data_IF_855123405701
#
_entry.id   IF_855123405701
#
_cell.length_a   1.000
_cell.length_b   1.000
_cell.length_c   1.000
_cell.angle_alpha   90.00
_cell.angle_beta   90.00
_cell.angle_gamma   90.00
#
_symmetry.space_group_name_H-M   'P 1'
#
loop_
_entity.id
_entity.type
_entity.pdbx_description
1 polymer ?
#
# COMPACT_ATOMS: atom_id res chain seq x y z
N UNK A 1 -9.74 -22.07 -20.06
CA UNK A 1 -10.57 -22.58 -18.98
C UNK A 1 -11.76 -21.46 -18.88
N UNK A 2 -12.96 -22.31 -17.64
CA UNK A 2 -13.91 -20.95 -17.78
C UNK A 2 -14.67 -22.01 -16.68
N UNK A 3 -15.22 -21.12 -15.74
CA UNK A 3 -16.16 -21.62 -14.44
C UNK A 3 -17.71 -22.49 -15.10
N UNK A 4 -18.23 -23.44 -14.77
CA UNK A 4 -19.83 -23.49 -15.38
C UNK A 4 -20.25 -24.12 -13.88
N UNK A 5 -21.24 -23.52 -13.97
CA UNK A 5 -22.17 -23.08 -12.49
C UNK A 5 -23.94 -23.39 -13.19
N UNK A 6 -23.79 -24.21 -12.90
CA UNK A 6 -25.13 -24.79 -12.61
C UNK A 6 -26.08 -25.16 -11.53
N UNK A 7 -27.39 -24.51 -11.91
CA UNK A 7 -28.13 -24.30 -10.78
C UNK A 7 -29.71 -24.86 -10.85
N UNK A 8 -30.42 -25.35 -10.26
CA UNK A 8 -32.50 -25.52 -10.28
C UNK A 8 -33.17 -24.22 -9.80
N UNK A 9 -32.27 -23.39 -9.03
CA UNK A 9 -32.92 -22.04 -8.95
C UNK A 9 -33.22 -21.44 -9.84
N UNK A 10 -34.77 -20.93 -9.92
CA UNK A 10 -35.29 -20.18 -11.26
C UNK A 10 -34.94 -18.60 -10.61
N UNK A 11 -34.70 -17.96 -11.82
CA UNK A 11 -33.62 -16.70 -11.56
C UNK A 11 -32.64 -15.95 -11.09
N UNK A 12 -31.75 -17.84 -10.28
CA UNK A 12 -30.38 -16.79 -9.95
C UNK A 12 -29.85 -16.50 -11.00
N UNK A 13 -29.06 -16.26 -12.14
CA UNK A 13 -29.05 -15.15 -13.24
C UNK A 13 -29.57 -13.93 -13.17
N UNK A 14 -30.21 -13.52 -12.72
CA UNK A 14 -30.86 -11.93 -12.55
C UNK A 14 -30.61 -11.23 -11.15
N UNK A 15 -30.04 -11.97 -10.18
CA UNK A 15 -29.13 -11.24 -9.33
C UNK A 15 -28.12 -11.37 -9.23
N UNK A 16 -26.95 -10.47 -8.53
CA UNK A 16 -25.59 -10.54 -8.72
C UNK A 16 -24.77 -11.37 -8.18
N UNK A 17 -25.64 -12.15 -7.63
CA UNK A 17 -24.88 -12.66 -5.88
C UNK A 17 -25.75 -14.39 -6.24
N UNK A 18 -24.94 -15.39 -5.86
CA UNK A 18 -25.38 -16.71 -5.88
C UNK A 18 -24.64 -17.45 -5.18
N UNK A 19 -25.45 -18.34 -4.11
CA UNK A 19 -24.75 -19.52 -2.96
C UNK A 19 -24.87 -21.07 -3.89
N UNK A 20 -23.20 -21.06 -3.76
CA UNK A 20 -23.00 -22.48 -3.75
C UNK A 20 -23.00 -23.55 -3.12
N UNK A 21 -23.50 -24.60 -2.93
CA UNK A 21 -23.28 -25.91 -1.83
C UNK A 21 -21.22 -26.17 -2.27
N UNK A 22 -20.71 -26.02 -0.77
CA UNK A 22 -19.19 -26.44 -1.09
C UNK A 22 -19.03 -27.48 -1.46
N UNK A 23 -19.82 -28.87 -1.07
CA UNK A 23 -19.56 -30.20 -1.48
C UNK A 23 -20.04 -30.56 -2.77
N UNK A 24 -20.64 -29.57 -3.56
CA UNK A 24 -20.98 -29.59 -5.01
C UNK A 24 -19.77 -28.46 -6.01
N UNK A 25 -18.73 -28.57 -5.34
CA UNK A 25 -17.61 -27.82 -5.95
C UNK A 25 -16.75 -28.54 -6.55
N UNK A 26 -15.99 -27.85 -7.79
CA UNK A 26 -15.40 -28.78 -8.72
C UNK A 26 -16.23 -30.29 -8.91
N UNK A 27 -17.08 -30.35 -8.80
CA UNK A 27 -18.33 -31.84 -10.16
C UNK A 27 -17.68 -31.64 -11.38
N UNK A 28 -17.86 -32.60 -11.55
CA UNK A 28 -17.51 -33.26 -13.02
C UNK A 28 -16.15 -32.12 -13.54
N UNK A 29 -15.43 -31.95 -12.93
CA UNK A 29 -13.93 -31.03 -13.24
C UNK A 29 -12.83 -32.21 -13.62
N UNK A 30 -12.32 -32.68 -14.35
CA UNK A 30 -11.16 -33.43 -14.74
C UNK A 30 -9.68 -33.20 -13.24
N UNK A 31 -9.81 -34.25 -12.51
CA UNK A 31 -8.70 -34.86 -11.34
C UNK A 31 -7.44 -33.71 -11.25
N UNK A 32 -6.57 -33.03 -12.19
CA UNK A 32 -5.75 -32.32 -11.89
C UNK A 32 -6.23 -30.60 -11.71
N UNK A 33 -7.38 -30.64 -12.05
CA UNK A 33 -7.83 -29.11 -12.51
C UNK A 33 -8.59 -29.16 -10.68
N UNK A 34 -9.29 -30.70 -10.33
CA UNK A 34 -9.92 -30.63 -9.32
C UNK A 34 -8.96 -30.70 -7.96
N UNK A 35 -8.06 -31.03 -7.87
CA UNK A 35 -7.12 -30.71 -6.83
C UNK A 35 -6.48 -29.75 -6.68
N UNK A 36 -6.42 -29.25 -7.48
CA UNK A 36 -5.51 -27.08 -7.79
C UNK A 36 -6.68 -26.65 -6.93
N UNK A 37 -7.82 -26.56 -7.05
CA UNK A 37 -8.33 -25.37 -6.41
C UNK A 37 -9.49 -25.82 -5.34
N UNK A 38 -9.11 -27.25 -4.59
CA UNK A 38 -9.61 -28.26 -3.88
C UNK A 38 -9.29 -27.22 -2.56
N UNK A 39 -8.63 -26.79 -2.46
CA UNK A 39 -7.99 -25.59 -0.85
C UNK A 39 -8.24 -24.39 -0.65
N UNK A 40 -8.83 -23.92 -1.77
CA UNK A 40 -9.57 -22.17 -2.20
C UNK A 40 -8.49 -21.33 -1.45
N UNK A 41 -7.25 -21.30 -2.07
CA UNK A 41 -5.97 -21.16 -1.20
C UNK A 41 -6.72 -19.47 -2.31
N UNK A 42 -5.66 -18.15 -1.65
CA UNK A 42 -5.84 -16.83 -2.16
C UNK A 42 -5.78 -17.01 -3.52
N UNK A 43 -4.58 -17.65 -4.31
CA UNK A 43 -4.21 -17.46 -5.37
C UNK A 43 -5.34 -18.45 -5.97
N UNK A 44 -5.72 -19.15 -5.78
CA UNK A 44 -6.72 -20.42 -6.27
C UNK A 44 -7.78 -19.39 -6.44
N UNK A 45 -8.70 -18.71 -5.55
CA UNK A 45 -9.83 -17.58 -5.86
C UNK A 45 -9.27 -16.93 -6.67
N UNK A 46 -8.13 -16.18 -6.97
CA UNK A 46 -7.50 -15.38 -7.91
C UNK A 46 -8.04 -15.62 -9.54
N UNK A 47 -7.27 -17.23 -9.73
CA UNK A 47 -7.45 -17.75 -10.83
C UNK A 47 -8.97 -18.04 -10.94
N UNK A 48 -9.75 -18.69 -10.34
CA UNK A 48 -11.39 -19.14 -10.46
C UNK A 48 -12.07 -17.50 -10.57
N UNK A 49 -11.72 -16.45 -9.99
CA UNK A 49 -12.14 -14.82 -10.48
C UNK A 49 -11.48 -14.75 -11.50
N UNK A 50 -10.72 -15.34 -12.45
CA UNK A 50 -10.00 -14.46 -13.36
C UNK A 50 -10.61 -15.12 -14.82
N UNK A 51 -11.08 -16.25 -14.78
CA UNK A 51 -12.31 -17.43 -15.69
C UNK A 51 -13.36 -16.91 -15.89
N UNK A 52 -13.80 -16.76 -17.47
CA UNK A 52 -15.37 -16.44 -17.86
C UNK A 52 -16.17 -17.49 -17.30
N UNK A 53 -17.19 -17.04 -16.87
CA UNK A 53 -18.26 -18.18 -16.47
C UNK A 53 -19.23 -18.27 -17.32
N UNK A 54 -20.00 -19.53 -17.40
CA UNK A 54 -21.26 -20.13 -17.70
C UNK A 54 -21.98 -20.44 -17.00
N UNK A 55 -23.00 -19.35 -16.57
CA UNK A 55 -24.20 -19.68 -15.48
C UNK A 55 -25.33 -20.26 -16.53
N UNK A 56 -25.55 -21.55 -15.95
CA UNK A 56 -26.62 -22.38 -16.81
C UNK A 56 -27.89 -22.69 -15.93
N UNK A 57 -28.80 -23.04 -16.25
CA UNK A 57 -30.12 -23.98 -15.55
C UNK A 57 -29.58 -25.21 -15.84
N UNK A 58 -30.29 -26.06 -14.95
CA UNK A 58 -30.91 -27.38 -14.96
C UNK A 58 -31.54 -27.62 -15.79
N UNK A 59 -31.37 -29.04 -16.63
CA UNK A 59 -32.71 -29.53 -17.70
C UNK A 59 -33.72 -29.48 -17.37
N UNK A 60 -34.67 -29.29 -16.64
CA UNK A 60 -35.74 -29.50 -15.97
C UNK A 60 -36.15 -27.88 -15.76
N UNK A 61 -35.12 -27.07 -15.71
CA UNK A 61 -35.80 -25.32 -15.62
C UNK A 61 -35.86 -24.98 -16.66
N UNK A 62 -35.08 -25.38 -17.95
CA UNK A 62 -34.90 -24.85 -19.45
C UNK A 62 -34.71 -23.66 -19.28
N UNK A 63 -34.25 -23.05 -18.41
CA UNK A 63 -34.12 -21.22 -18.81
C UNK A 63 -32.19 -21.26 -19.69
N UNK A 64 -32.64 -20.32 -20.04
CA UNK A 64 -31.37 -19.52 -21.21
C UNK A 64 -30.15 -19.32 -19.94
N UNK A 65 -29.03 -19.65 -20.64
CA UNK A 65 -27.99 -19.60 -20.00
C UNK A 65 -26.93 -18.47 -20.18
N UNK A 66 -26.26 -17.58 -19.32
CA UNK A 66 -25.86 -16.41 -19.45
C UNK A 66 -24.10 -16.30 -19.30
N UNK A 67 -23.36 -15.63 -19.73
CA UNK A 67 -22.04 -15.44 -19.87
C UNK A 67 -21.50 -14.20 -18.98
N UNK A 68 -20.56 -14.23 -17.91
CA UNK A 68 -20.17 -13.43 -17.38
C UNK A 68 -18.63 -13.97 -16.42
N UNK A 69 -18.28 -13.29 -15.58
CA UNK A 69 -17.32 -13.44 -14.72
C UNK A 69 -17.45 -13.29 -13.15
N UNK A 70 -16.97 -13.85 -12.61
CA UNK A 70 -16.84 -14.02 -10.95
C UNK A 70 -15.97 -12.78 -10.19
N UNK A 71 -17.23 -12.18 -9.09
CA UNK A 71 -16.19 -10.76 -8.91
C UNK A 71 -15.70 -11.24 -7.65
N UNK A 72 -16.50 -11.75 -6.44
CA UNK A 72 -16.00 -12.01 -5.40
C UNK A 72 -16.25 -13.58 -4.96
N UNK A 73 -15.41 -14.13 -4.41
CA UNK A 73 -15.84 -15.39 -3.57
C UNK A 73 -15.71 -15.74 -2.56
N UNK A 74 -16.71 -15.77 -1.62
CA UNK A 74 -16.30 -16.07 -0.04
C UNK A 74 -16.77 -17.34 0.34
N UNK A 75 -16.07 -18.24 1.66
CA UNK A 75 -15.96 -19.29 1.99
C UNK A 75 -16.89 -19.22 3.57
N UNK A 76 -18.12 -19.75 3.35
CA UNK A 76 -18.67 -20.00 4.50
C UNK A 76 -18.98 -21.06 4.83
N UNK A 77 -18.34 -22.13 6.17
CA UNK A 77 -18.38 -23.00 6.61
C UNK A 77 -18.88 -24.56 5.52
N UNK A 78 -20.32 -24.17 4.94
CA UNK A 78 -20.82 -25.51 3.80
C UNK A 78 -21.17 -24.98 2.26
N UNK A 79 -20.97 -23.76 2.09
CA UNK A 79 -21.15 -22.62 0.94
C UNK A 79 -20.28 -22.42 0.90
N UNK A 80 -20.16 -21.82 -0.48
CA UNK A 80 -19.23 -20.73 -1.30
C UNK A 80 -20.73 -19.61 -1.93
N UNK A 81 -20.37 -18.45 -1.30
CA UNK A 81 -21.55 -17.16 -1.63
C UNK A 81 -19.93 -16.99 -2.71
N UNK A 82 -20.72 -16.56 -4.15
CA UNK A 82 -20.15 -15.93 -5.02
C UNK A 82 -21.22 -14.49 -5.37
N UNK A 83 -20.09 -13.31 -5.82
CA UNK A 83 -20.81 -12.32 -6.79
C UNK A 83 -20.49 -12.25 -8.02
N UNK A 84 -20.95 -12.01 -8.74
CA UNK A 84 -20.34 -11.88 -10.63
C UNK A 84 -21.38 -11.14 -10.94
N UNK A 85 -21.02 -10.95 -12.01
CA UNK A 85 -21.26 -9.53 -13.42
C UNK A 85 -21.72 -10.84 -14.49
N UNK A 86 -22.77 -10.00 -15.16
CA UNK A 86 -23.31 -10.94 -16.48
C UNK A 86 -22.53 -9.70 -18.11
N UNK A 87 -22.21 -10.20 -18.86
CA UNK A 87 -21.75 -9.40 -19.98
C UNK A 87 -22.95 -8.70 -20.60
N UNK A 88 -23.59 -7.78 -20.41
CA UNK A 88 -24.35 -6.83 -20.84
C UNK A 88 -25.07 -7.16 -22.28
N UNK A 89 -23.78 -7.26 -22.97
CA UNK A 89 -23.76 -7.23 -24.86
C UNK A 89 -23.73 -9.21 -25.04
N UNK A 90 -23.68 -9.99 -24.26
CA UNK A 90 -23.71 -10.78 -24.74
C UNK A 90 -25.02 -11.36 -24.61
N UNK A 91 -25.42 -12.32 -25.30
CA UNK A 91 -27.40 -12.49 -25.44
C UNK A 91 -27.28 -13.52 -24.77
N UNK A 92 -28.43 -14.34 -23.81
CA UNK A 92 -28.93 -15.53 -23.53
C UNK A 92 -28.83 -16.32 -24.41
N UNK A 93 -27.90 -17.40 -24.15
CA UNK A 93 -28.05 -18.86 -24.60
C UNK A 93 -29.17 -19.32 -24.51
N UNK A 94 -29.87 -20.09 -25.55
CA UNK A 94 -31.04 -20.93 -25.31
C UNK A 94 -30.95 -22.09 -24.79
N UNK A 95 -31.48 -23.00 -24.13
CA UNK A 95 -31.27 -23.98 -23.36
C UNK A 95 -30.96 -25.20 -24.76
N UNK A 96 -32.01 -24.93 -26.04
CA UNK A 96 -31.62 -25.89 -27.07
C UNK A 96 -30.08 -25.57 -27.84
N UNK A 97 -29.80 -23.85 -27.72
CA UNK A 97 -28.31 -24.21 -28.32
C UNK A 97 -27.40 -24.13 -27.59
N UNK A 98 -27.53 -24.27 -26.00
CA UNK A 98 -26.51 -24.79 -24.98
C UNK A 98 -26.27 -26.47 -25.12
N UNK A 99 -27.55 -27.13 -25.81
CA UNK A 99 -27.04 -28.36 -26.41
C UNK A 99 -26.61 -29.11 -27.61
N UNK A 100 -26.43 -27.80 -28.34
CA UNK A 100 -25.06 -28.04 -29.15
C UNK A 100 -24.00 -27.95 -29.31
N UNK A 101 -24.14 -27.16 -27.98
CA UNK A 101 -22.29 -26.80 -27.58
C UNK A 101 -21.81 -27.42 -26.52
N UNK A 102 -22.43 -28.47 -25.87
CA UNK A 102 -22.38 -29.41 -25.07
C UNK A 102 -21.05 -30.22 -25.44
N UNK A 103 -21.04 -30.53 -26.44
CA UNK A 103 -19.17 -31.26 -26.57
C UNK A 103 -18.02 -30.49 -26.36
N UNK A 104 -18.74 -29.01 -27.06
CA UNK A 104 -17.34 -28.44 -27.17
C UNK A 104 -16.89 -27.32 -26.17
N UNK A 105 -17.98 -27.74 -25.29
CA UNK A 105 -17.81 -27.00 -23.97
C UNK A 105 -17.52 -28.16 -22.88
N UNK A 106 -16.97 -29.37 -23.20
CA UNK A 106 -16.79 -29.99 -22.59
C UNK A 106 -17.98 -30.64 -21.23
N UNK A 107 -19.35 -30.67 -22.06
CA UNK A 107 -20.58 -30.64 -20.86
C UNK A 107 -20.92 -32.19 -21.56
N UNK A 108 -20.69 -33.13 -21.53
CA UNK A 108 -20.79 -34.47 -21.92
C UNK A 108 -21.62 -35.60 -21.19
N UNK A 109 -22.29 -36.01 -21.12
CA UNK A 109 -23.21 -36.88 -20.65
C UNK A 109 -24.64 -37.12 -20.13
N UNK A 110 -25.20 -37.84 -20.50
CA UNK A 110 -26.84 -37.97 -20.08
C UNK A 110 -27.06 -37.27 -19.39
N UNK A 111 -26.06 -36.87 -18.01
CA UNK A 111 -26.65 -36.54 -16.67
C UNK A 111 -25.77 -34.97 -16.31
N UNK A 112 -25.25 -34.54 -17.30
CA UNK A 112 -24.52 -33.32 -17.36
C UNK A 112 -25.19 -31.97 -16.38
N UNK A 113 -26.16 -31.50 -16.65
CA UNK A 113 -26.93 -30.96 -16.54
C UNK A 113 -28.09 -30.95 -15.60
N UNK A 114 -28.45 -32.56 -14.48
CA UNK A 114 -28.68 -33.08 -14.33
C UNK A 114 -29.14 -32.24 -12.47
N UNK A 115 -28.09 -31.65 -12.38
CA UNK A 115 -28.03 -31.19 -10.68
C UNK A 115 -27.45 -29.78 -10.96
N UNK A 116 -27.43 -29.17 -9.33
CA UNK A 116 -26.34 -28.06 -9.17
C UNK A 116 -24.71 -28.57 -8.87
N UNK A 117 -24.40 -27.70 -9.72
CA UNK A 117 -22.68 -27.82 -9.26
C UNK A 117 -22.35 -26.95 -9.89
N UNK A 118 -20.72 -26.65 -9.34
CA UNK A 118 -19.72 -25.69 -9.89
C UNK A 118 -18.57 -26.55 -10.42
N UNK A 119 -18.67 -26.20 -11.72
CA UNK A 119 -17.35 -26.90 -12.31
C UNK A 119 -15.98 -26.05 -12.88
N UNK A 120 -15.01 -26.48 -12.99
CA UNK A 120 -13.65 -25.73 -13.70
C UNK A 120 -13.73 -27.06 -15.00
N UNK A 121 -14.24 -25.89 -16.24
CA UNK A 121 -13.67 -26.32 -17.85
C UNK A 121 -12.38 -25.99 -18.32
N UNK A 122 -11.74 -27.07 -19.13
CA UNK A 122 -10.18 -26.59 -19.66
C UNK A 122 -10.56 -25.98 -20.78
N UNK A 123 -11.28 -25.96 -21.32
CA UNK A 123 -12.21 -25.09 -22.65
C UNK A 123 -12.28 -23.72 -22.72
N UNK A 124 -12.09 -23.31 -23.64
CA UNK A 124 -11.71 -21.71 -24.02
C UNK A 124 -13.46 -21.50 -24.40
N UNK A 125 -14.17 -21.05 -23.18
CA UNK A 125 -15.65 -20.60 -23.43
C UNK A 125 -16.08 -19.73 -24.67
N UNK A 126 -15.23 -18.26 -24.65
CA UNK A 126 -15.62 -16.93 -25.64
C UNK A 126 -14.97 -17.54 -26.69
N UNK A 127 -13.77 -18.51 -26.85
CA UNK A 127 -13.63 -19.02 -28.29
C UNK A 127 -14.32 -19.92 -28.78
N UNK A 128 -14.86 -20.39 -28.19
CA UNK A 128 -16.00 -21.50 -28.76
C UNK A 128 -17.27 -20.75 -28.96
N UNK A 129 -17.92 -19.79 -28.30
CA UNK A 129 -18.84 -18.90 -28.46
C UNK A 129 -18.96 -17.97 -29.94
N UNK A 130 -17.57 -17.22 -30.04
CA UNK A 130 -17.03 -16.78 -31.32
C UNK A 130 -17.07 -17.64 -32.63
N UNK A 131 -16.60 -19.14 -32.33
CA UNK A 131 -16.43 -20.07 -33.29
C UNK A 131 -18.08 -20.25 -33.79
N UNK A 132 -18.79 -20.41 -32.95
CA UNK A 132 -20.34 -20.74 -33.46
C UNK A 132 -20.75 -19.65 -33.83
N UNK A 133 -20.58 -18.16 -33.79
CA UNK A 133 -21.27 -17.10 -34.50
C UNK A 133 -21.86 -16.46 -33.17
N UNK A 134 -22.25 -16.68 -31.92
CA UNK A 134 -22.62 -16.70 -30.62
C UNK A 134 -22.73 -15.05 -30.36
N UNK A 135 -21.42 -14.89 -30.70
CA UNK A 135 -20.42 -13.61 -30.49
C UNK A 135 -19.58 -13.10 -31.32
N UNK A 136 -19.64 -11.91 -31.44
CA UNK A 136 -18.54 -10.81 -32.45
C UNK A 136 -17.90 -10.96 -31.71
N UNK A 137 -16.63 -10.57 -32.70
CA UNK A 137 -15.25 -10.30 -32.40
C UNK A 137 -15.14 -8.50 -31.43
N UNK A 138 -16.24 -7.93 -31.36
CA UNK A 138 -16.18 -6.63 -30.82
C UNK A 138 -16.52 -7.16 -29.93
N UNK A 139 -17.68 -7.88 -29.30
CA UNK A 139 -18.36 -8.67 -27.89
C UNK A 139 -17.17 -9.33 -27.36
N UNK A 140 -16.19 -10.07 -27.90
CA UNK A 140 -15.08 -11.11 -27.59
C UNK A 140 -14.44 -10.06 -26.88
N UNK A 141 -13.74 -8.52 -27.48
CA UNK A 141 -12.56 -7.62 -26.50
C UNK A 141 -13.37 -6.92 -25.92
N UNK A 142 -15.16 -6.55 -26.05
CA UNK A 142 -15.04 -5.72 -25.08
C UNK A 142 -15.12 -6.65 -23.50
N UNK A 143 -15.74 -7.91 -23.87
CA UNK A 143 -15.64 -8.85 -22.19
C UNK A 143 -14.16 -8.63 -22.07
N UNK A 144 -13.12 -9.11 -22.68
CA UNK A 144 -11.78 -8.87 -22.27
C UNK A 144 -11.50 -7.86 -21.75
N UNK A 145 -11.62 -6.49 -22.15
CA UNK A 145 -11.24 -5.07 -21.86
C UNK A 145 -12.51 -4.99 -20.35
N UNK A 146 -13.38 -5.19 -20.12
CA UNK A 146 -14.24 -4.96 -19.23
C UNK A 146 -13.67 -5.74 -18.08
N UNK A 147 -13.45 -6.89 -18.12
CA UNK A 147 -12.94 -7.81 -17.42
C UNK A 147 -11.17 -7.00 -16.48
N UNK A 148 -10.62 -6.49 -17.47
CA UNK A 148 -9.67 -5.90 -17.24
C UNK A 148 -9.31 -4.58 -16.67
N UNK A 149 -10.38 -3.76 -16.98
CA UNK A 149 -10.88 -2.28 -16.36
C UNK A 149 -11.24 -2.71 -14.72
N UNK A 150 -12.03 -3.85 -14.50
CA UNK A 150 -12.59 -4.47 -13.19
C UNK A 150 -11.46 -4.64 -12.13
N UNK A 151 -10.60 -5.61 -12.54
CA UNK A 151 -9.25 -6.00 -12.08
C UNK A 151 -8.28 -4.79 -11.40
N UNK A 152 -8.46 -3.83 -12.59
CA UNK A 152 -7.18 -2.38 -12.30
C UNK A 152 -7.75 -1.44 -11.52
N UNK A 153 -9.41 -1.55 -11.39
CA UNK A 153 -10.41 -0.99 -9.92
C UNK A 153 -10.24 -1.42 -8.62
N UNK A 154 -10.10 -3.09 -8.64
CA UNK A 154 -9.81 -3.69 -7.06
C UNK A 154 -8.31 -3.42 -6.98
N UNK A 155 -7.49 -3.35 -7.90
CA UNK A 155 -5.88 -3.33 -7.45
C UNK A 155 -5.64 -1.57 -7.29
N UNK A 156 -6.28 -0.73 -7.43
CA UNK A 156 -5.91 0.15 -7.08
C UNK A 156 -6.62 0.98 -5.37
N UNK A 157 -8.03 -0.02 -5.09
CA UNK A 157 -8.73 -0.13 -4.12
C UNK A 157 -7.69 -0.76 -3.07
N UNK A 158 -6.72 -1.92 -3.27
CA UNK A 158 -6.38 -2.90 -2.45
C UNK A 158 -4.66 -1.85 -1.67
N UNK A 159 -4.30 -1.35 -3.22
CA UNK A 159 -3.30 -0.16 -3.25
C UNK A 159 -3.72 1.06 -1.89
N UNK A 160 -5.03 1.84 -2.17
CA UNK A 160 -5.56 2.76 -1.35
C UNK A 160 -5.35 2.38 0.01
N UNK A 161 -6.45 1.10 0.25
CA UNK A 161 -6.37 0.47 1.56
C UNK A 161 -4.93 0.43 2.48
N UNK A 162 -4.18 -0.29 1.57
CA UNK A 162 -2.68 -0.58 2.45
C UNK A 162 -2.15 1.08 2.39
N UNK A 163 -2.45 2.07 1.62
CA UNK A 163 -1.87 3.28 2.31
C UNK A 163 -2.36 3.81 3.34
N UNK A 164 -3.93 3.37 3.46
CA UNK A 164 -4.34 4.10 4.96
C UNK A 164 -3.87 3.60 6.08
N UNK A 165 -4.34 2.07 5.74
CA UNK A 165 -3.43 1.22 6.71
C UNK A 165 -2.07 1.04 7.14
N UNK A 166 -0.71 1.75 6.45
CA UNK A 166 0.50 2.06 6.93
C UNK A 166 0.18 3.33 7.23
N UNK A 167 -0.71 4.69 6.97
CA UNK A 167 -0.56 5.52 7.27
C UNK A 167 -1.23 5.53 8.85
N UNK A 168 -1.87 4.99 9.30
CA UNK A 168 -2.52 4.54 10.49
C UNK A 168 -1.42 3.60 11.57
N UNK A 169 -0.94 2.56 10.73
CA UNK A 169 0.64 2.34 11.58
C UNK A 169 1.47 3.01 11.39
N UNK A 170 2.08 4.20 10.94
CA UNK A 170 3.09 4.97 10.68
C UNK A 170 2.60 6.29 11.76
N UNK A 171 1.55 6.70 12.00
CA UNK A 171 0.70 7.52 12.87
C UNK A 171 0.83 6.68 14.53
N UNK A 172 0.58 5.45 14.67
CA UNK A 172 1.09 4.90 15.59
C UNK A 172 2.03 5.07 16.45
N UNK A 173 3.66 4.69 15.24
CA UNK A 173 4.66 4.74 15.65
C UNK A 173 5.01 5.97 15.82
N UNK A 174 4.46 7.02 15.10
CA UNK A 174 5.07 8.37 15.68
C UNK A 174 4.24 9.13 16.56
N UNK A 175 2.58 8.18 17.13
CA UNK A 175 2.50 8.73 18.44
C UNK A 175 3.38 7.86 20.03
N UNK A 176 3.56 6.91 19.67
CA UNK A 176 4.64 6.96 20.65
C UNK A 176 5.87 7.86 20.43
N UNK A 177 6.61 8.07 19.26
CA UNK A 177 8.07 8.95 19.49
C UNK A 177 7.08 10.40 19.38
N UNK A 178 5.97 10.99 19.66
CA UNK A 178 5.52 12.07 20.03
C UNK A 178 5.47 11.90 21.72
N UNK A 179 5.27 11.45 21.68
CA UNK A 179 5.04 11.08 23.79
C UNK A 179 6.21 11.41 24.41
N UNK A 180 7.39 10.68 23.56
CA UNK A 180 8.52 10.95 23.94
C UNK A 180 9.09 12.12 23.70
N UNK A 181 9.08 12.72 22.82
CA UNK A 181 9.69 14.08 22.51
C UNK A 181 8.62 15.39 23.29
N UNK A 182 7.64 14.83 24.02
CA UNK A 182 6.47 15.80 24.67
C UNK A 182 7.10 15.52 26.00
N UNK A 183 7.46 14.69 26.37
CA UNK A 183 7.75 14.19 27.72
C UNK A 183 8.68 14.53 28.04
N UNK A 184 9.86 14.99 27.00
CA UNK A 184 11.17 14.82 27.65
C UNK A 184 11.16 16.22 28.02
N UNK A 185 11.08 17.41 27.24
CA UNK A 185 11.12 18.45 27.39
C UNK A 185 10.13 19.08 29.00
N UNK A 186 8.71 18.59 29.07
CA UNK A 186 8.20 18.09 30.21
C UNK A 186 8.90 17.88 31.80
N UNK A 187 9.88 16.46 31.48
CA UNK A 187 10.78 15.91 32.29
C UNK A 187 11.93 17.07 33.16
N UNK A 188 12.61 17.61 31.76
CA UNK A 188 13.74 18.44 32.18
C UNK A 188 12.98 19.85 33.49
N UNK A 189 11.25 20.18 32.85
CA UNK A 189 10.97 21.52 33.63
C UNK A 189 10.85 20.97 34.88
N UNK A 190 10.12 19.27 34.77
CA UNK A 190 9.81 18.97 36.48
C UNK A 190 11.15 18.55 37.08
N UNK A 191 12.41 18.33 36.65
CA UNK A 191 13.28 18.41 37.39
C UNK A 191 14.02 19.77 37.90
N UNK A 192 14.00 20.19 36.81
CA UNK A 192 14.35 21.62 36.87
C UNK A 192 14.03 22.60 38.58
N UNK A 193 12.64 22.42 38.04
CA UNK A 193 11.39 22.91 39.18
C UNK A 193 11.66 22.45 40.78
N UNK A 194 11.83 21.02 40.49
CA UNK A 194 11.19 20.13 41.49
C UNK A 194 13.24 20.10 42.30
N UNK A 195 14.23 20.29 42.03
CA UNK A 195 15.46 20.62 42.22
C UNK A 195 15.93 21.80 43.06
N UNK A 196 15.24 23.14 42.59
CA UNK A 196 15.21 24.41 43.07
C UNK A 196 14.18 24.44 44.16
N UNK A 197 13.30 23.50 44.05
CA UNK A 197 12.31 23.40 45.61
C UNK A 197 13.11 22.80 46.96
N UNK A 198 13.58 21.75 46.34
CA UNK A 198 14.17 20.94 47.19
C UNK A 198 15.90 21.61 47.89
N UNK A 199 16.40 22.59 47.04
CA UNK A 199 17.35 23.43 47.43
C UNK A 199 17.00 24.41 48.24
N UNK A 200 15.94 25.06 48.10
CA UNK A 200 15.11 26.10 49.10
C UNK A 200 14.43 25.49 50.29
N UNK A 201 14.05 24.43 50.40
CA UNK A 201 14.05 23.48 51.90
C UNK A 201 15.37 23.00 52.63
N UNK A 202 15.89 23.24 51.55
CA UNK A 202 17.67 22.80 52.56
C UNK A 202 18.20 24.18 52.56
N UNK A 203 18.18 25.18 52.55
CA UNK A 203 18.36 26.71 52.39
C UNK A 203 19.70 26.21 51.34
N UNK A 204 19.75 25.70 50.58
CA UNK A 204 21.14 25.69 49.24
C UNK A 204 20.63 26.93 48.32
N UNK A 205 20.10 26.91 48.34
CA UNK A 205 19.40 27.85 47.32
C UNK A 205 19.50 29.58 47.04
N UNK A 206 20.37 29.81 45.87
CA UNK A 206 20.74 31.35 45.42
C UNK A 206 20.02 32.10 44.92
N UNK A 207 19.36 32.99 44.87
CA UNK A 207 18.27 33.31 44.25
C UNK A 207 18.94 34.59 43.34
N UNK A 208 19.98 35.02 43.81
CA UNK A 208 20.65 35.91 42.93
C UNK A 208 21.62 35.63 41.94
N UNK A 209 21.55 34.39 41.89
CA UNK A 209 22.63 33.35 41.23
C UNK A 209 21.55 32.16 40.00
N UNK A 210 20.84 31.74 41.05
CA UNK A 210 20.21 30.46 40.55
C UNK A 210 18.81 30.73 39.60
N UNK A 211 18.19 31.85 40.51
CA UNK A 211 16.63 31.78 40.24
C UNK A 211 16.79 32.30 38.63
N UNK A 212 17.41 33.38 37.89
CA UNK A 212 17.32 33.73 36.21
C UNK A 212 17.39 32.58 35.75
N UNK A 213 18.37 31.76 35.54
CA UNK A 213 19.27 31.13 35.16
C UNK A 213 18.00 29.45 35.12
N UNK A 214 17.78 29.37 35.79
CA UNK A 214 16.06 28.48 36.39
C UNK A 214 15.08 28.48 35.21
N UNK A 215 14.49 29.81 35.06
CA UNK A 215 13.66 30.60 34.73
C UNK A 215 13.60 30.68 33.29
N UNK A 216 14.90 31.35 32.90
CA UNK A 216 15.84 30.82 31.35
C UNK A 216 15.54 29.45 30.83
N UNK A 217 15.95 28.13 31.66
CA UNK A 217 15.99 26.54 31.49
C UNK A 217 14.25 26.71 31.03
N UNK A 218 13.65 26.92 32.14
CA UNK A 218 11.71 26.65 31.78
C UNK A 218 11.13 27.28 30.73
N UNK A 219 11.65 28.36 30.29
CA UNK A 219 10.91 29.17 29.26
C UNK A 219 11.37 28.40 28.35
N UNK A 220 12.80 28.17 27.91
CA UNK A 220 13.59 27.18 26.67
C UNK A 220 12.69 26.49 26.46
N UNK A 221 12.64 25.31 27.61
CA UNK A 221 11.80 23.83 27.03
C UNK A 221 9.99 24.34 26.76
N UNK A 222 9.45 25.30 27.54
CA UNK A 222 8.68 25.56 27.13
C UNK A 222 8.07 25.75 25.57
N UNK A 223 8.95 26.75 25.00
CA UNK A 223 9.29 27.34 23.72
C UNK A 223 9.25 26.43 22.67
N UNK A 224 10.08 25.32 23.10
CA UNK A 224 10.54 24.02 22.52
C UNK A 224 9.18 23.44 22.38
N UNK A 225 8.36 22.96 23.60
CA UNK A 225 7.58 22.08 23.46
C UNK A 225 6.53 23.04 22.79
N UNK A 226 6.22 24.33 22.57
CA UNK A 226 5.43 24.80 21.47
C UNK A 226 5.59 24.91 20.05
N UNK A 227 6.73 24.42 19.81
CA UNK A 227 7.45 24.86 18.36
C UNK A 227 7.16 23.21 18.24
N UNK A 228 7.25 21.94 19.01
CA UNK A 228 7.10 20.54 18.54
C UNK A 228 5.41 20.50 18.41
N UNK A 229 4.70 21.27 19.82
CA UNK A 229 3.54 20.92 19.05
C UNK A 229 2.56 22.20 17.86
N UNK A 230 3.53 23.03 17.53
CA UNK A 230 3.36 23.51 16.49
C UNK A 230 3.39 22.85 15.04
N UNK A 231 4.42 22.35 15.09
CA UNK A 231 5.09 21.55 13.96
C UNK A 231 3.85 20.06 13.77
N UNK A 232 3.45 19.26 14.53
CA UNK A 232 2.96 18.40 14.69
C UNK A 232 1.37 19.15 14.33
N UNK A 233 0.73 20.20 14.61
CA UNK A 233 -0.22 20.53 13.82
C UNK A 233 -0.45 20.95 12.92
N UNK A 234 0.98 21.73 11.95
CA UNK A 234 1.00 21.34 10.69
C UNK A 234 0.59 20.15 10.01
N UNK A 235 1.60 19.20 10.16
CA UNK A 235 1.84 17.80 9.96
C UNK A 235 0.49 16.71 10.13
N UNK A 236 -0.61 16.68 11.23
CA UNK A 236 -1.94 16.17 11.27
C UNK A 236 -2.71 17.07 10.70
N UNK A 237 -2.43 18.05 9.76
CA UNK A 237 -3.11 18.97 8.91
C UNK A 237 -3.40 18.76 7.38
N UNK A 238 -2.22 17.91 6.96
CA UNK A 238 -1.95 17.02 5.69
C UNK A 238 -3.11 17.00 5.01
N UNK A 239 -3.39 17.90 4.11
CA UNK A 239 -4.28 16.97 2.88
C UNK A 239 -3.80 16.38 2.01
N UNK A 240 -3.79 15.59 1.02
CA UNK A 240 -2.96 14.93 0.12
C UNK A 240 -3.24 15.21 -1.16
N UNK A 241 -4.38 15.86 -1.46
CA UNK A 241 -5.10 16.48 -2.85
C UNK A 241 -4.55 17.34 -3.38
N UNK A 242 -3.85 18.57 -2.74
CA UNK A 242 -3.53 19.99 -2.86
C UNK A 242 -2.24 19.83 -3.25
N UNK A 243 -1.48 20.19 -4.70
CA UNK A 243 0.07 20.69 -5.16
C UNK A 243 -0.04 21.92 -4.80
N UNK A 244 0.84 22.15 -4.08
CA UNK A 244 1.55 23.87 -4.11
C UNK A 244 3.07 23.67 -4.00
N UNK A 245 3.75 25.05 -4.38
CA UNK A 245 5.00 25.72 -4.06
C UNK A 245 5.64 25.23 -2.95
N UNK A 246 5.91 24.62 -2.37
CA UNK A 246 6.83 23.64 -1.35
C UNK A 246 8.25 24.19 -1.32
N UNK A 247 8.58 24.70 -0.33
CA UNK A 247 10.26 24.95 0.13
C UNK A 247 10.52 23.47 0.40
N UNK A 248 11.48 22.74 0.18
CA UNK A 248 12.13 21.32 0.23
C UNK A 248 12.85 22.03 1.89
N UNK A 249 14.25 23.01 1.79
CA UNK A 249 14.28 23.08 3.02
C UNK A 249 13.40 23.87 4.54
N UNK A 250 12.80 23.95 4.03
CA UNK A 250 11.78 24.04 4.97
C UNK A 250 11.13 22.75 6.06
N UNK A 251 10.49 22.28 4.80
CA UNK A 251 9.74 20.60 5.41
C UNK A 251 10.83 19.71 5.82
N UNK A 252 12.38 19.92 5.48
CA UNK A 252 13.63 19.04 5.78
C UNK A 252 13.81 19.35 7.28
N UNK A 253 13.65 21.16 7.70
CA UNK A 253 14.31 21.18 9.11
C UNK A 253 12.85 21.42 9.87
N UNK A 254 11.60 21.44 9.45
CA UNK A 254 10.42 21.23 10.16
C UNK A 254 10.36 19.45 10.67
N UNK A 255 10.73 18.96 9.76
CA UNK A 255 10.88 17.51 10.14
C UNK A 255 12.22 17.13 10.83
N UNK A 256 12.95 17.40 10.78
CA UNK A 256 14.13 16.97 10.84
C UNK A 256 14.48 17.48 12.72
N UNK A 257 13.90 18.76 13.05
CA UNK A 257 13.73 19.10 14.38
C UNK A 257 12.41 18.52 15.22
N UNK A 258 11.36 17.77 14.21
CA UNK A 258 10.41 17.38 15.04
C UNK A 258 10.59 16.22 15.72
N UNK A 259 11.36 15.22 14.43
CA UNK A 259 11.22 13.81 14.79
C UNK A 259 12.70 13.46 15.05
N UNK A 260 13.84 13.96 14.69
CA UNK A 260 14.90 13.11 14.44
C UNK A 260 15.92 13.76 15.22
N UNK A 261 16.02 15.35 15.64
CA UNK A 261 17.35 16.25 16.53
C UNK A 261 17.24 15.62 17.61
N UNK A 262 16.01 15.11 18.04
CA UNK A 262 16.59 14.15 19.61
C UNK A 262 17.30 12.64 20.01
N UNK A 263 16.73 11.69 18.89
CA UNK A 263 17.06 11.16 18.36
C UNK A 263 18.14 10.52 17.96
N UNK A 264 18.63 11.57 17.26
CA UNK A 264 19.96 11.30 16.90
C UNK A 264 21.44 11.96 17.83
N UNK A 265 20.90 12.94 18.72
CA UNK A 265 21.52 13.10 20.20
C UNK A 265 21.75 12.17 20.58
N UNK A 266 20.46 11.35 21.15
CA UNK A 266 21.25 10.25 22.00
C UNK A 266 21.28 9.10 21.21
N UNK A 267 21.59 8.33 20.04
CA UNK A 267 21.87 7.77 19.46
C UNK A 267 23.53 8.26 19.20
N UNK A 268 23.85 9.78 19.31
CA UNK A 268 25.26 10.14 18.87
C UNK A 268 25.62 10.20 17.15
N UNK A 269 24.57 10.44 16.38
CA UNK A 269 24.56 10.55 14.88
C UNK A 269 25.02 11.83 14.62
N UNK A 270 26.13 12.52 13.92
CA UNK A 270 26.61 13.55 13.11
C UNK A 270 25.53 13.82 11.90
N UNK A 271 24.33 14.71 11.76
CA UNK A 271 23.97 15.43 10.87
C UNK A 271 23.90 16.51 10.37
N UNK A 272 24.67 16.21 8.94
CA UNK A 272 25.37 17.37 8.01
C UNK A 272 23.98 17.67 6.90
N UNK A 273 23.78 19.07 7.46
CA UNK A 273 22.77 19.40 5.86
C UNK A 273 23.25 20.95 4.75
N UNK A 274 23.52 19.80 4.09
CA UNK A 274 23.74 20.94 2.86
C UNK A 274 23.11 21.72 2.05
N UNK A 275 22.19 22.92 2.43
CA UNK A 275 20.88 23.27 1.45
C UNK A 275 21.32 24.24 0.14
N UNK A 276 20.64 24.21 -0.79
CA UNK A 276 20.63 24.98 -2.06
C UNK A 276 19.78 25.77 -1.63
N UNK A 277 19.76 26.95 -2.42
CA UNK A 277 19.36 28.22 -1.95
C UNK A 277 17.72 27.90 -2.77
N UNK A 278 17.01 28.04 -1.91
CA UNK A 278 15.39 28.39 -2.68
C UNK A 278 14.79 27.27 -3.28
N UNK A 279 15.12 25.70 -2.58
CA UNK A 279 14.65 24.52 -3.70
C UNK A 279 12.86 24.31 -3.54
N UNK A 280 12.33 25.34 -4.37
CA UNK A 280 10.78 24.87 -4.44
C UNK A 280 10.31 24.27 -5.22
N UNK A 281 9.69 22.73 -4.80
CA UNK A 281 8.58 22.00 -5.35
C UNK A 281 7.43 22.49 -5.98
N UNK A 282 6.86 21.87 -6.80
CA UNK A 282 5.49 21.84 -7.02
C UNK A 282 4.91 20.42 -6.33
N UNK A 283 4.77 20.14 -5.28
CA UNK A 283 4.19 18.99 -4.34
C UNK A 283 3.44 19.36 -3.64
N UNK A 284 2.96 17.92 -3.16
CA UNK A 284 2.24 17.96 -1.75
C UNK A 284 2.84 17.58 -0.24
N UNK A 285 3.03 18.90 0.86
CA UNK A 285 4.00 18.72 1.53
C UNK A 285 3.76 17.66 2.42
N UNK A 286 2.60 17.30 2.61
CA UNK A 286 2.91 16.03 3.30
C UNK A 286 3.49 14.60 2.67
N UNK A 287 2.88 14.87 1.58
CA UNK A 287 3.73 13.71 0.79
C UNK A 287 5.28 13.60 0.78
N UNK A 288 6.15 14.95 0.84
CA UNK A 288 7.60 15.10 0.79
C UNK A 288 8.22 14.75 2.20
N UNK A 289 7.28 14.66 3.50
CA UNK A 289 7.31 14.49 4.72
C UNK A 289 7.21 12.96 4.83
N UNK A 290 6.65 12.22 4.11
CA UNK A 290 6.99 10.39 4.49
C UNK A 290 7.71 10.27 3.68
N UNK A 291 8.08 10.81 1.99
CA UNK A 291 9.50 10.56 1.67
C UNK A 291 10.38 10.41 2.63
N UNK A 292 10.27 12.22 3.15
CA UNK A 292 12.04 12.36 4.08
C UNK A 292 12.13 11.30 5.52
N UNK A 293 10.67 11.29 6.38
CA UNK A 293 10.73 10.60 7.19
C UNK A 293 11.42 9.16 7.05
N UNK A 294 10.82 8.48 5.98
CA UNK A 294 11.24 7.12 5.40
C UNK A 294 12.99 7.05 4.99
N UNK A 295 13.11 7.61 4.55
CA UNK A 295 14.65 8.15 4.24
C UNK A 295 15.68 8.17 5.44
N UNK A 296 15.03 9.24 6.21
CA UNK A 296 15.88 9.12 7.63
C UNK A 296 16.06 7.95 8.45
N UNK A 297 14.75 7.63 8.50
CA UNK A 297 14.56 6.24 9.58
C UNK A 297 15.10 4.88 9.30
N UNK A 298 15.15 5.14 7.64
CA UNK A 298 17.04 3.78 7.05
C UNK A 298 18.11 4.46 7.28
N UNK A 299 18.07 5.94 7.38
CA UNK A 299 19.53 5.89 7.49
C UNK A 299 20.24 5.56 8.84
N UNK A 300 19.34 6.38 9.98
CA UNK A 300 19.46 6.08 11.37
C UNK A 300 19.80 4.96 11.77
N UNK A 301 18.95 3.78 11.01
CA UNK A 301 18.92 2.08 10.94
C UNK A 301 19.94 1.50 10.86
N UNK A 302 20.67 1.66 9.40
CA UNK A 302 21.44 1.10 8.72
C UNK A 302 22.68 1.72 9.58
N UNK A 303 22.96 2.39 10.09
CA UNK A 303 24.06 2.99 11.04
C UNK A 303 24.17 2.34 12.51
N UNK A 304 22.86 2.20 13.10
CA UNK A 304 22.81 1.95 14.16
C UNK A 304 23.72 1.11 14.77
N UNK A 305 24.89 0.43 14.44
CA UNK A 305 26.06 -0.17 14.75
C UNK A 305 27.44 -0.20 14.45
N UNK A 306 27.51 1.07 14.22
CA UNK A 306 28.53 2.30 13.31
C UNK A 306 28.87 2.53 14.93
N UNK A 307 30.65 3.23 14.64
CA UNK A 307 30.86 4.19 15.72
C UNK A 307 31.31 5.44 15.70
N UNK A 308 31.00 5.74 14.21
CA UNK A 308 31.10 7.13 13.74
C UNK A 308 29.67 6.86 12.94
N UNK A 309 29.04 7.86 13.58
CA UNK A 309 27.46 7.16 13.07
C UNK A 309 27.11 8.94 11.97
N UNK A 310 26.88 9.22 11.00
CA UNK A 310 27.09 9.90 9.55
C UNK A 310 25.67 9.78 9.76
N UNK A 311 24.90 11.17 8.87
CA UNK A 311 24.03 11.44 7.93
C UNK A 311 24.05 12.68 7.26
N UNK A 312 23.95 12.77 6.19
CA UNK A 312 24.13 14.08 5.29
C UNK A 312 22.65 14.13 4.27
N UNK A 313 22.13 15.11 4.87
CA UNK A 313 21.15 15.85 3.81
C UNK A 313 20.85 16.59 2.73
N UNK A 314 20.94 16.81 1.88
CA UNK A 314 21.35 18.05 0.87
C UNK A 314 20.02 17.80 0.32
N UNK A 315 20.04 19.30 0.00
CA UNK A 315 19.12 20.08 -1.39
C UNK A 315 19.69 20.38 -2.59
N UNK A 316 18.95 20.03 -3.69
CA UNK A 316 19.61 20.81 -4.67
C UNK A 316 18.35 21.84 -5.62
N UNK A 317 19.19 22.19 -6.33
CA UNK A 317 17.88 23.21 -7.68
C UNK A 317 18.73 23.20 -8.79
N UNK A 318 17.91 21.98 -10.40
CA UNK A 318 18.72 22.53 -11.31
C UNK A 318 17.97 22.44 -12.32
N UNK A 319 18.05 23.40 -13.28
CA UNK A 319 16.82 23.80 -14.47
C UNK A 319 15.54 23.80 -14.13
N UNK A 320 14.70 23.10 -14.34
CA UNK A 320 13.13 22.47 -14.06
C UNK A 320 12.89 21.62 -13.12
N UNK A 321 13.61 21.15 -12.40
CA UNK A 321 14.20 20.03 -11.30
C UNK A 321 14.99 20.39 -9.90
N UNK A 322 14.01 19.93 -9.08
CA UNK A 322 14.47 20.21 -8.13
C UNK A 322 14.58 19.04 -7.04
N UNK A 323 15.14 18.62 -5.46
CA UNK A 323 15.30 17.79 -5.06
C UNK A 323 16.04 17.52 -4.17
N UNK A 324 15.75 16.58 -3.27
CA UNK A 324 17.12 16.37 -1.85
C UNK A 324 17.02 14.92 -1.89
N UNK A 325 18.20 14.60 -1.21
CA UNK A 325 18.94 13.59 -0.53
C UNK A 325 19.27 13.15 0.42
N UNK A 326 18.89 11.91 0.73
CA UNK A 326 19.58 11.63 1.99
C UNK A 326 21.02 10.47 2.38
N UNK A 327 21.76 10.59 2.60
CA UNK A 327 23.29 10.24 2.76
C UNK A 327 23.61 9.45 4.07
N UNK A 328 23.69 7.92 4.39
CA UNK A 328 24.42 7.20 5.52
C UNK A 328 25.40 7.16 5.33
N UNK A 329 26.58 6.55 6.11
CA UNK A 329 27.97 6.08 6.07
C UNK A 329 27.95 4.46 6.74
N UNK A 330 26.61 4.05 6.39
CA UNK A 330 26.49 2.74 6.46
C UNK A 330 27.03 0.97 5.89
N UNK A 331 26.83 0.06 5.79
CA UNK A 331 26.94 -0.59 5.09
C UNK A 331 26.74 -0.88 3.31
N UNK A 332 25.86 0.34 2.83
CA UNK A 332 25.06 0.46 1.89
C UNK A 332 24.29 -1.05 1.01
N UNK A 333 24.15 -0.93 -0.10
CA UNK A 333 23.30 -1.89 -0.49
C UNK A 333 24.50 -2.89 -1.03
N UNK A 334 23.95 -4.50 -1.00
CA UNK A 334 24.76 -5.35 -1.98
C UNK A 334 24.11 -5.72 -3.31
N UNK A 335 24.97 -5.95 -4.19
CA UNK A 335 24.77 -5.79 -5.30
C UNK A 335 23.24 -6.72 -5.82
N UNK A 336 23.11 -7.87 -5.02
CA UNK A 336 21.84 -9.00 -4.85
C UNK A 336 20.55 -8.30 -4.63
N UNK A 337 20.59 -7.42 -3.77
CA UNK A 337 19.32 -6.34 -3.63
C UNK A 337 19.35 -5.17 -4.41
N UNK A 338 19.97 -4.74 -4.80
CA UNK A 338 19.95 -3.63 -6.04
C UNK A 338 18.30 -3.78 -6.87
N UNK A 339 18.60 -4.71 -7.29
CA UNK A 339 17.16 -5.13 -8.41
C UNK A 339 15.95 -4.74 -7.78
N UNK A 340 15.90 -5.56 -5.98
CA UNK A 340 14.78 -5.35 -5.85
C UNK A 340 14.41 -4.21 -4.86
N UNK A 341 15.31 -3.42 -4.95
CA UNK A 341 15.60 -2.21 -3.54
C UNK A 341 14.37 -1.69 -3.26
N UNK A 342 13.03 -1.14 -4.43
CA UNK A 342 12.20 -0.72 -4.19
C UNK A 342 11.18 -1.42 -4.43
N UNK A 343 10.94 -2.26 -4.47
CA UNK A 343 10.10 -3.84 -4.26
C UNK A 343 9.49 -3.89 -3.09
N UNK A 344 8.17 -3.88 -3.45
CA UNK A 344 7.09 -4.31 -1.52
C UNK A 344 7.97 -5.38 -1.16
N UNK A 345 7.66 -4.92 0.78
CA UNK A 345 7.65 -6.44 1.27
C UNK A 345 9.23 -6.58 1.28
N UNK A 346 10.16 -6.19 0.58
CA UNK A 346 11.51 -6.40 0.65
C UNK A 346 12.23 -5.97 2.08
N UNK A 347 12.39 -6.56 2.69
CA UNK A 347 13.28 -5.66 4.12
C UNK A 347 14.28 -6.64 4.65
N UNK A 348 15.57 -5.84 4.95
CA UNK A 348 16.73 -6.75 6.09
C UNK A 348 16.53 -6.44 7.36
N UNK A 349 15.15 -5.93 7.55
CA UNK A 349 15.17 -5.26 9.09
C UNK A 349 13.60 -6.00 10.05
N UNK A 350 14.38 -6.57 11.06
CA UNK A 350 13.20 -7.65 11.97
C UNK A 350 12.01 -6.90 12.27
N UNK A 351 11.69 -5.46 12.25
CA UNK A 351 10.95 -5.20 12.56
C UNK A 351 9.60 -3.95 11.61
N UNK A 352 10.54 -3.89 10.26
CA UNK A 352 10.16 -3.02 9.04
C UNK A 352 9.78 -3.51 8.30
N UNK A 353 8.59 -3.36 7.62
CA UNK A 353 7.20 -3.85 6.76
C UNK A 353 7.74 -3.52 5.33
N UNK A 354 9.04 -3.31 5.31
CA UNK A 354 10.09 -3.56 3.55
C UNK A 354 9.43 -2.48 2.47
N UNK A 355 8.62 -1.65 3.09
CA UNK A 355 7.75 -0.74 2.45
C UNK A 355 8.23 0.30 2.13
N UNK A 356 8.65 1.02 2.90
CA UNK A 356 8.97 2.74 3.23
C UNK A 356 9.81 3.01 1.59
N UNK A 357 10.98 2.38 0.91
CA UNK A 357 11.35 2.74 -0.29
C UNK A 357 10.36 2.70 -1.33
N UNK A 358 9.69 1.45 -1.32
CA UNK A 358 8.74 1.12 -2.58
C UNK A 358 7.58 2.34 -2.78
N UNK A 359 7.30 2.85 -1.41
CA UNK A 359 6.67 4.08 -1.18
C UNK A 359 7.17 5.76 -1.82
N UNK A 360 8.35 5.88 -1.23
CA UNK A 360 9.32 6.66 -1.89
C UNK A 360 9.33 6.59 -3.41
N UNK A 361 9.19 5.42 -4.21
CA UNK A 361 9.07 5.39 -5.39
C UNK A 361 7.47 5.69 -6.17
N UNK A 362 6.71 5.04 -5.17
CA UNK A 362 5.48 5.76 -6.17
C UNK A 362 4.97 6.76 -5.66
N UNK A 363 5.70 7.64 -4.53
CA UNK A 363 4.89 9.00 -4.16
C UNK A 363 5.91 9.99 -5.28
N UNK A 364 7.51 9.48 -5.20
CA UNK A 364 8.14 10.38 -6.30
C UNK A 364 7.50 10.10 -7.84
N UNK A 365 7.01 9.18 -7.92
CA UNK A 365 6.05 9.20 -9.44
C UNK A 365 4.99 9.81 -9.72
N UNK A 366 3.78 9.98 -8.70
CA UNK A 366 2.92 10.30 -8.30
C UNK A 366 3.22 12.20 -8.72
N UNK A 367 4.11 12.49 -8.17
CA UNK A 367 4.62 14.06 -8.11
C UNK A 367 5.45 14.52 -8.99
N UNK A 368 5.58 13.03 -10.72
CA UNK A 368 6.44 13.74 -11.72
C UNK A 368 7.43 13.29 -11.86
N UNK A 369 8.19 13.17 -10.68
CA UNK A 369 9.20 12.59 -10.31
C UNK A 369 10.00 10.97 -9.74
N UNK A 370 11.47 10.88 -9.47
CA UNK A 370 12.08 10.24 -9.21
C UNK A 370 12.77 9.53 -7.90
N UNK A 371 13.53 8.54 -7.42
CA UNK A 371 14.03 8.10 -6.93
C UNK A 371 15.18 7.12 -6.90
N UNK A 372 16.51 7.78 -6.68
CA UNK A 372 17.30 6.85 -7.03
C UNK A 372 18.70 6.77 -5.62
N UNK A 373 18.91 5.70 -6.16
CA UNK A 373 20.06 5.05 -5.53
C UNK A 373 21.36 5.41 -5.51
N UNK A 374 22.51 5.73 -5.08
CA UNK A 374 23.70 5.94 -5.19
C UNK A 374 24.77 5.37 -3.82
N UNK A 375 25.52 4.86 -4.34
CA UNK A 375 26.67 4.64 -3.01
C UNK A 375 27.12 5.84 -2.34
N UNK A 376 26.86 6.01 -1.49
CA UNK A 376 27.21 7.80 -0.96
C UNK A 376 28.84 7.34 -0.36
N UNK A 377 28.96 9.03 -0.84
CA UNK A 377 30.84 8.87 -0.56
C UNK A 377 31.33 8.72 0.82
N UNK A 378 30.58 8.69 1.79
CA UNK A 378 31.13 7.98 3.06
C UNK A 378 31.07 6.22 2.95
N UNK A 379 30.57 5.51 1.73
CA UNK A 379 30.66 3.96 1.91
C UNK A 379 29.11 3.34 2.31
N UNK A 380 28.04 4.60 2.42
CA UNK A 380 26.85 4.03 2.90
C UNK A 380 25.55 4.26 2.28
N UNK A 381 24.90 4.01 1.82
CA UNK A 381 23.75 4.54 0.92
C UNK A 381 23.51 6.25 0.95
N UNK A 382 23.44 6.38 -0.33
CA UNK A 382 22.97 7.42 -0.74
C UNK A 382 21.46 7.26 -1.65
N UNK A 383 20.11 8.35 -1.21
CA UNK A 383 18.37 7.98 -1.59
C UNK A 383 18.85 9.67 -2.10
N UNK A 384 18.06 9.49 -3.83
CA UNK A 384 17.81 10.89 -4.36
C UNK A 384 16.84 10.85 -4.51
N UNK A 385 15.69 12.39 -4.00
CA UNK A 385 14.74 12.61 -4.88
C UNK A 385 14.58 13.59 -5.35
N UNK A 386 14.12 13.39 -6.79
CA UNK A 386 14.39 14.43 -7.60
C UNK A 386 12.66 14.52 -8.28
N UNK A 387 12.12 16.06 -8.56
CA UNK A 387 10.83 16.89 -8.61
C UNK A 387 10.85 17.40 -9.17
N UNK A 388 9.81 17.99 -10.70
CA UNK A 388 9.55 19.23 -11.07
C UNK A 388 9.62 20.52 -9.78
N UNK A 389 10.77 21.43 -10.59
CA UNK A 389 10.14 22.80 -10.17
C UNK A 389 9.01 23.40 -10.08
N UNK A 390 8.60 24.23 -8.80
CA UNK A 390 7.54 25.16 -9.32
C UNK A 390 8.22 26.49 -10.02
N UNK A 391 7.66 26.70 -11.42
CA UNK A 391 7.82 27.05 -11.88
C UNK A 391 7.66 28.87 -11.86
#
# INVERSE_FOLDING_TARGET
MYNLIVTAQEGAWTQPTYLCPIDRFAEKTDLPIREKYKTFSEEAIEELKSFPTLFVYEDFVKGDARVGYITHITIRYTSIYIEFRIFPDILPIPHSTLSTLAQKLDITGYWALSRTYWAIKDENLLDVLLGEGLITPHQYSTAISNKIADLELENIEKRAALHKAERLAYLGGMATMMAHNINQPIAVIRMAASGALSDVDENLFNPSTELKPLLEKILNQTERLSQIMGNFRKFARGDRTVLAPVNLNTVIEDIYQLLFVAQYQLDNIECQKIFSTSPIAYANELALQEMLISLLSNARAAIKDKTNKQVTIKTWQQDNQVGFSVEDNGEGITQENLPKLFTPFLSSKHEGMGLGLYFCREIAKDLGGSIEYYPAPLGGAGFKITLPAAG
#
